data_IF_260493815116
#
_entry.id   IF_260493815116
#
_cell.length_a   1.000
_cell.length_b   1.000
_cell.length_c   1.000
_cell.angle_alpha   90.00
_cell.angle_beta   90.00
_cell.angle_gamma   90.00
#
_symmetry.space_group_name_H-M   'P 1'
#
loop_
_entity.id
_entity.type
_entity.pdbx_description
1 polymer ?
#
# COMPACT_ATOMS: atom_id res chain seq x y z
N UNK A 1 13.61 1.48 -9.90
CA UNK A 1 13.10 1.67 -10.72
C UNK A 1 11.87 1.12 -11.33
N UNK A 2 11.10 1.82 -11.27
CA UNK A 2 9.65 1.22 -11.69
C UNK A 2 9.37 0.94 -13.12
N UNK A 3 10.17 1.39 -14.31
CA UNK A 3 10.48 1.80 -15.93
C UNK A 3 11.67 1.05 -16.47
N UNK A 4 11.97 0.09 -16.26
CA UNK A 4 13.24 -0.60 -17.09
C UNK A 4 12.64 -1.85 -17.49
N UNK A 5 13.92 -2.25 -18.28
CA UNK A 5 13.72 -3.45 -18.97
C UNK A 5 13.19 -5.01 -18.05
N UNK A 6 13.53 -5.12 -16.82
CA UNK A 6 12.51 -5.64 -15.68
C UNK A 6 11.30 -5.67 -15.63
N UNK A 7 10.68 -4.74 -15.63
CA UNK A 7 9.63 -4.61 -16.12
C UNK A 7 8.41 -5.01 -17.03
N UNK A 8 8.72 -5.51 -18.57
CA UNK A 8 8.25 -6.10 -19.50
C UNK A 8 8.37 -7.75 -19.58
N UNK A 9 9.93 -7.67 -18.83
CA UNK A 9 10.14 -9.44 -18.62
C UNK A 9 9.13 -9.72 -17.95
N UNK A 10 9.11 -9.42 -16.45
CA UNK A 10 7.74 -9.40 -15.60
C UNK A 10 6.55 -10.01 -16.12
N UNK A 11 6.01 -8.86 -17.10
CA UNK A 11 5.04 -9.33 -17.52
C UNK A 11 4.55 -10.20 -18.52
N UNK A 12 5.15 -10.78 -19.46
CA UNK A 12 5.60 -11.89 -20.14
C UNK A 12 5.80 -12.92 -19.16
N UNK A 13 6.41 -13.45 -18.20
CA UNK A 13 7.07 -14.09 -17.65
C UNK A 13 5.79 -14.46 -16.52
N UNK A 14 4.98 -13.79 -16.01
CA UNK A 14 3.67 -13.85 -15.49
C UNK A 14 2.66 -13.80 -15.82
N UNK A 15 2.60 -13.49 -17.23
CA UNK A 15 0.98 -13.46 -18.10
C UNK A 15 0.40 -12.20 -17.27
N UNK A 16 0.69 -11.26 -16.57
CA UNK A 16 0.05 -10.04 -15.70
C UNK A 16 -0.05 -8.87 -16.92
N UNK A 17 -0.97 -8.05 -16.43
CA UNK A 17 -1.23 -6.74 -17.08
C UNK A 17 -0.61 -5.73 -16.09
N UNK A 18 0.17 -5.16 -16.71
CA UNK A 18 0.34 -4.08 -16.05
C UNK A 18 -0.04 -2.79 -16.18
N UNK A 19 -0.34 -1.79 -14.85
CA UNK A 19 -1.38 -0.86 -15.23
C UNK A 19 -0.31 0.42 -14.92
N UNK A 20 -0.13 1.56 -16.10
CA UNK A 20 0.32 2.39 -15.94
C UNK A 20 0.05 3.51 -15.21
N UNK A 21 0.63 4.09 -14.51
CA UNK A 21 0.15 5.45 -14.00
C UNK A 21 0.73 6.90 -14.46
N UNK A 22 0.00 7.88 -15.24
CA UNK A 22 0.64 9.01 -15.42
C UNK A 22 1.26 9.61 -14.13
N UNK A 23 2.39 10.27 -14.62
CA UNK A 23 3.43 11.09 -13.78
C UNK A 23 2.49 12.45 -12.50
N UNK A 24 3.07 11.96 -11.46
CA UNK A 24 2.90 12.90 -10.17
C UNK A 24 0.90 12.84 -10.46
N UNK A 25 0.37 11.36 -10.33
CA UNK A 25 -0.99 11.41 -10.29
C UNK A 25 -1.59 10.54 -9.55
N UNK A 26 -1.19 10.56 -8.17
CA UNK A 26 -1.46 9.72 -6.83
C UNK A 26 -2.70 9.58 -6.93
N UNK A 27 -3.85 11.06 -7.06
CA UNK A 27 -4.94 9.93 -7.17
C UNK A 27 -5.84 9.23 -8.11
N UNK A 28 -4.95 8.43 -9.07
CA UNK A 28 -5.31 7.08 -9.67
C UNK A 28 -4.69 6.34 -9.37
N UNK A 29 -4.19 6.11 -8.09
CA UNK A 29 -3.41 4.97 -7.52
C UNK A 29 -4.48 5.00 -6.05
N UNK A 30 -4.99 3.81 -6.20
CA UNK A 30 -6.31 2.95 -5.25
C UNK A 30 -5.29 2.97 -4.01
N UNK A 31 -3.86 2.18 -4.23
CA UNK A 31 -3.04 1.98 -2.81
C UNK A 31 -2.71 3.87 -1.70
N UNK A 32 -2.84 4.76 -2.52
CA UNK A 32 -2.91 6.12 -2.33
C UNK A 32 -4.10 6.35 -0.54
N UNK A 33 -5.08 5.73 -1.54
CA UNK A 33 -6.24 6.16 -0.12
C UNK A 33 -6.25 4.99 1.00
N UNK A 34 -5.69 4.23 0.71
CA UNK A 34 -5.35 2.92 1.28
C UNK A 34 -4.29 3.13 2.38
N UNK A 35 -3.40 4.02 1.78
CA UNK A 35 -2.16 4.42 3.01
C UNK A 35 -2.53 5.59 3.83
N UNK A 36 -3.57 6.58 3.34
CA UNK A 36 -4.35 7.30 4.13
C UNK A 36 -5.01 7.07 5.28
N UNK A 37 -5.57 5.96 5.48
CA UNK A 37 -6.24 5.07 6.13
C UNK A 37 -5.68 4.75 7.29
N UNK A 38 -4.60 3.72 6.59
CA UNK A 38 -3.73 2.97 7.63
C UNK A 38 -2.60 3.89 8.45
N UNK A 39 -2.02 4.81 7.79
CA UNK A 39 -1.67 6.15 8.35
C UNK A 39 -2.25 6.52 10.08
N UNK A 40 -3.21 6.97 9.84
CA UNK A 40 -4.67 7.24 10.30
C UNK A 40 -4.73 6.53 11.42
N UNK A 41 -4.79 5.34 11.24
CA UNK A 41 -5.46 4.13 11.97
C UNK A 41 -4.03 4.24 13.14
N UNK A 42 -2.68 3.58 12.72
CA UNK A 42 -1.67 3.24 13.01
C UNK A 42 -1.28 4.73 13.81
N UNK A 43 -1.26 5.92 13.70
CA UNK A 43 -0.70 7.54 14.43
C UNK A 43 -1.83 7.19 15.56
N UNK A 44 -3.09 6.75 15.82
CA UNK A 44 -3.84 7.19 16.83
C UNK A 44 -3.69 5.94 17.51
N UNK A 45 -2.94 4.62 17.26
CA UNK A 45 -2.74 3.66 17.90
C UNK A 45 -1.57 4.01 18.90
N UNK A 46 -0.43 4.48 18.33
CA UNK A 46 1.16 4.54 18.62
C UNK A 46 0.78 5.81 19.52
N UNK A 47 -0.20 7.17 19.63
CA UNK A 47 -0.62 8.02 19.94
C UNK A 47 -1.69 7.79 21.76
N UNK A 48 -2.16 7.61 21.42
CA UNK A 48 -3.48 7.21 22.46
C UNK A 48 -3.29 5.90 23.15
N UNK A 49 -2.59 4.72 22.48
CA UNK A 49 -2.60 3.11 23.19
C UNK A 49 -1.07 2.65 23.42
N UNK A 50 -0.23 3.46 23.37
CA UNK A 50 0.97 3.31 23.69
C UNK A 50 1.49 1.98 22.92
N UNK A 51 0.90 1.99 22.08
CA UNK A 51 1.51 0.96 20.75
C UNK A 51 2.41 1.37 20.41
N UNK A 52 3.44 0.13 20.30
CA UNK A 52 5.16 0.20 19.26
C UNK A 52 4.36 0.20 17.98
N UNK A 53 5.26 1.11 17.24
CA UNK A 53 5.09 1.86 15.40
C UNK A 53 4.86 -0.06 15.05
N UNK A 54 5.72 -1.19 15.22
CA UNK A 54 5.06 -2.42 14.60
C UNK A 54 4.13 -2.79 15.10
N UNK A 55 3.47 -3.21 16.93
CA UNK A 55 2.25 -3.64 17.35
C UNK A 55 0.87 -2.55 16.58
N UNK A 56 0.87 -1.45 16.47
CA UNK A 56 0.26 -0.70 15.68
C UNK A 56 -0.26 -1.01 14.08
N UNK A 57 1.16 -1.57 13.56
CA UNK A 57 1.01 -1.70 12.07
C UNK A 57 0.10 -3.27 12.31
N UNK A 58 0.91 -4.23 12.55
CA UNK A 58 0.51 -5.50 12.70
C UNK A 58 -1.47 -5.50 12.94
N UNK A 59 -1.74 -4.64 14.50
CA UNK A 59 -3.13 -4.30 14.70
C UNK A 59 -3.59 -4.17 13.51
N UNK A 60 -3.51 -3.01 13.00
CA UNK A 60 -4.51 -2.47 11.85
C UNK A 60 -4.40 -3.33 10.41
N UNK A 61 -3.56 -3.93 9.92
CA UNK A 61 -2.98 -4.80 8.95
C UNK A 61 -3.93 -5.81 9.07
N UNK A 62 -4.00 -6.50 10.30
CA UNK A 62 -4.36 -7.78 10.79
C UNK A 62 -6.26 -7.40 10.72
N UNK A 63 -6.63 -6.47 10.72
CA UNK A 63 -8.11 -5.78 10.90
C UNK A 63 -8.59 -5.32 9.23
N UNK A 64 -7.41 -4.65 8.48
CA UNK A 64 -7.95 -5.10 6.95
C UNK A 64 -8.26 -6.27 6.15
N UNK A 65 -7.67 -7.40 6.30
CA UNK A 65 -8.06 -8.48 5.68
C UNK A 65 -9.43 -8.64 5.93
N UNK A 66 -10.06 -8.67 6.98
CA UNK A 66 -11.88 -8.42 7.70
C UNK A 66 -12.74 -7.81 6.53
N UNK A 67 -12.67 -7.15 5.30
CA UNK A 67 -13.02 -6.36 4.65
C UNK A 67 -12.74 -6.16 2.84
N UNK A 68 -11.65 -8.01 2.56
CA UNK A 68 -11.82 -8.24 1.39
C UNK A 68 -12.62 -9.72 1.20
#
# INVERSE_FOLDING_TARGET
MHKGEDVDAVERKYQVRLAYLPAYSPYLSPIEKAWSVLKRKVRHLVGQHKKTMEQALEAVLNNVVNFI
#
